data_IF_241788311817
#
_entry.id   IF_241788311817
#
_cell.length_a   1.000
_cell.length_b   1.000
_cell.length_c   1.000
_cell.angle_alpha   90.00
_cell.angle_beta   90.00
_cell.angle_gamma   90.00
#
_symmetry.space_group_name_H-M   'P 1'
#
loop_
_entity.id
_entity.type
_entity.pdbx_description
1 polymer ?
#
# COMPACT_ATOMS: atom_id res chain seq x y z
N UNK A 1 8.02 3.59 -14.45
CA UNK A 1 6.72 2.59 -14.35
C UNK A 1 7.35 1.05 -14.65
N UNK A 2 7.79 0.61 -13.15
CA UNK A 2 8.54 -0.92 -12.90
C UNK A 2 7.53 -2.24 -14.22
N UNK A 3 8.56 -2.46 -14.63
CA UNK A 3 8.20 -3.73 -15.54
C UNK A 3 7.90 -4.55 -14.48
N UNK A 4 6.91 -5.73 -14.82
CA UNK A 4 7.13 -6.89 -13.55
C UNK A 4 6.78 -8.16 -14.60
N UNK A 5 7.51 -9.38 -13.82
CA UNK A 5 7.45 -10.64 -14.71
C UNK A 5 7.06 -11.17 -13.70
N UNK A 6 6.85 -12.74 -14.12
CA UNK A 6 7.03 -14.23 -13.28
C UNK A 6 7.85 -14.55 -13.00
N UNK A 7 8.58 -15.56 -12.02
CA UNK A 7 9.50 -16.19 -11.30
C UNK A 7 9.71 -17.27 -12.57
N UNK A 8 11.03 -17.40 -12.72
CA UNK A 8 11.13 -18.49 -13.35
C UNK A 8 11.52 -19.84 -12.54
N UNK A 9 11.51 -20.71 -13.61
CA UNK A 9 11.68 -21.94 -12.43
C UNK A 9 13.02 -22.30 -11.46
N UNK A 10 14.28 -21.45 -12.50
CA UNK A 10 15.38 -21.73 -11.56
C UNK A 10 15.44 -20.86 -10.47
N UNK A 11 14.60 -19.72 -10.65
CA UNK A 11 14.23 -18.45 -9.51
C UNK A 11 14.12 -19.52 -8.17
N UNK A 12 12.86 -20.15 -8.83
CA UNK A 12 11.82 -20.57 -7.75
C UNK A 12 12.73 -21.34 -6.97
N UNK A 13 13.61 -22.79 -7.81
CA UNK A 13 14.32 -23.61 -7.15
C UNK A 13 15.44 -22.60 -6.32
N UNK A 14 15.86 -21.93 -6.74
CA UNK A 14 16.87 -21.43 -5.50
C UNK A 14 16.20 -20.61 -4.27
N UNK A 15 15.24 -20.25 -4.02
CA UNK A 15 14.45 -19.59 -3.02
C UNK A 15 13.81 -20.49 -2.71
N UNK A 16 13.25 -21.21 -2.98
CA UNK A 16 13.08 -23.09 -1.90
C UNK A 16 14.75 -23.59 -1.33
N UNK A 17 15.51 -23.44 -1.81
CA UNK A 17 17.17 -23.59 -1.16
C UNK A 17 17.42 -22.61 0.06
N UNK A 18 16.41 -21.58 -0.60
CA UNK A 18 16.88 -20.72 0.25
C UNK A 18 16.29 -20.75 1.84
N UNK A 19 15.16 -21.59 1.39
CA UNK A 19 14.21 -21.74 2.76
C UNK A 19 12.74 -20.35 2.60
N UNK A 20 12.74 -20.26 1.50
CA UNK A 20 11.98 -19.35 1.44
C UNK A 20 10.21 -19.97 0.58
N UNK A 21 9.35 -20.14 0.77
CA UNK A 21 7.73 -20.57 0.28
C UNK A 21 7.04 -19.81 -0.29
N UNK A 22 6.11 -20.20 -0.97
CA UNK A 22 5.03 -19.61 -1.17
C UNK A 22 3.46 -20.74 -1.46
N UNK A 23 2.61 -19.92 -1.09
CA UNK A 23 1.36 -20.63 -1.68
C UNK A 23 1.05 -21.31 -3.05
N UNK A 24 1.27 -19.90 -3.38
CA UNK A 24 1.37 -20.43 -5.31
C UNK A 24 2.30 -19.48 -5.43
N UNK A 25 3.64 -20.20 -6.79
CA UNK A 25 4.77 -19.58 -7.16
C UNK A 25 4.30 -18.17 -8.45
N UNK A 26 3.07 -18.94 -8.51
CA UNK A 26 2.38 -18.14 -9.99
C UNK A 26 1.76 -16.52 -9.87
N UNK A 27 1.18 -16.68 -8.42
CA UNK A 27 0.66 -15.47 -7.80
C UNK A 27 1.58 -14.40 -7.26
N UNK A 28 3.55 -14.72 -7.40
CA UNK A 28 4.27 -13.90 -7.68
C UNK A 28 4.53 -13.08 -9.00
N UNK A 29 5.19 -11.88 -8.57
CA UNK A 29 5.47 -11.25 -9.63
C UNK A 29 6.78 -10.41 -9.06
N UNK A 30 7.63 -10.24 -9.75
CA UNK A 30 9.28 -9.31 -9.36
C UNK A 30 9.63 -8.47 -10.26
N UNK A 31 10.26 -7.60 -10.30
CA UNK A 31 10.37 -6.65 -11.15
C UNK A 31 12.47 -7.23 -12.05
N UNK A 32 11.90 -6.64 -13.14
CA UNK A 32 12.72 -7.77 -14.14
C UNK A 32 14.73 -7.17 -13.79
N UNK A 33 14.90 -7.10 -13.05
CA UNK A 33 16.16 -6.62 -12.13
C UNK A 33 16.21 -7.93 -11.17
N UNK A 34 15.28 -8.23 -10.42
CA UNK A 34 15.09 -9.28 -9.15
C UNK A 34 16.26 -10.18 -9.55
N UNK A 35 16.48 -10.63 -8.21
CA UNK A 35 17.86 -11.58 -7.90
C UNK A 35 17.32 -12.79 -6.60
N UNK A 36 16.83 -14.17 -6.68
CA UNK A 36 17.15 -15.16 -5.71
C UNK A 36 17.58 -14.82 -4.19
N UNK A 37 18.30 -14.01 -4.49
CA UNK A 37 19.89 -13.65 -3.05
C UNK A 37 18.61 -12.82 -2.70
N UNK A 38 17.59 -11.72 -2.57
CA UNK A 38 17.10 -10.21 -2.07
C UNK A 38 15.69 -11.50 -1.11
N UNK A 39 15.64 -12.31 -1.08
CA UNK A 39 14.50 -13.41 -0.52
C UNK A 39 15.44 -14.59 0.10
N UNK A 40 15.36 -14.52 1.39
CA UNK A 40 15.77 -15.84 2.37
C UNK A 40 14.96 -15.75 3.17
N UNK A 41 14.20 -17.35 3.48
CA UNK A 41 13.20 -17.45 4.44
C UNK A 41 12.24 -16.77 4.54
N UNK A 42 11.53 -16.29 3.33
CA UNK A 42 10.33 -15.61 3.14
C UNK A 42 8.98 -16.33 2.57
N UNK A 43 7.80 -16.13 3.74
CA UNK A 43 6.83 -17.12 3.10
C UNK A 43 5.61 -16.26 2.42
N UNK A 44 5.35 -16.56 1.45
CA UNK A 44 4.77 -15.81 0.49
C UNK A 44 3.34 -15.87 0.31
N UNK A 45 2.41 -15.29 -0.03
CA UNK A 45 1.12 -15.75 -0.28
C UNK A 45 0.16 -15.18 -0.53
N UNK A 46 -1.11 -15.55 -1.32
CA UNK A 46 -2.06 -14.82 -1.87
C UNK A 46 -0.80 -14.09 -3.07
N UNK A 47 -1.27 -13.00 -3.80
CA UNK A 47 -1.15 -12.41 -4.39
C UNK A 47 -0.01 -11.33 -3.96
N UNK A 48 1.40 -11.43 -4.78
CA UNK A 48 2.50 -10.81 -3.95
C UNK A 48 3.26 -9.62 -5.27
N UNK A 49 3.83 -8.77 -5.25
CA UNK A 49 4.28 -8.18 -6.01
C UNK A 49 5.67 -7.35 -5.54
N UNK A 50 6.66 -7.69 -6.45
CA UNK A 50 7.87 -7.20 -5.59
C UNK A 50 8.70 -6.29 -5.94
N UNK A 51 9.41 -4.74 -6.36
CA UNK A 51 9.89 -4.03 -7.08
C UNK A 51 10.82 -4.01 -6.90
N UNK A 52 11.93 -3.41 -7.61
CA UNK A 52 13.45 -3.43 -7.58
C UNK A 52 14.03 -2.90 -6.30
N UNK A 53 15.17 -3.87 -6.14
CA UNK A 53 15.99 -3.75 -4.42
C UNK A 53 14.81 -4.38 -3.93
N UNK A 54 13.85 -5.16 -3.83
CA UNK A 54 13.50 -5.12 -2.63
C UNK A 54 14.38 -6.07 -2.02
N UNK A 55 14.36 -6.09 -0.06
CA UNK A 55 14.64 -7.62 0.28
C UNK A 55 13.68 -8.04 1.38
N UNK A 56 13.67 -9.20 1.86
CA UNK A 56 12.82 -10.14 2.47
C UNK A 56 13.58 -11.15 3.32
N UNK A 57 13.50 -10.94 4.57
CA UNK A 57 14.41 -11.60 5.49
C UNK A 57 13.08 -12.51 6.55
N UNK A 58 13.24 -14.02 6.49
CA UNK A 58 12.68 -14.50 7.80
C UNK A 58 11.56 -13.80 7.70
N UNK A 59 10.56 -13.45 7.02
CA UNK A 59 9.13 -12.98 6.92
C UNK A 59 7.86 -13.64 5.65
N UNK A 60 6.78 -13.16 6.62
CA UNK A 60 5.80 -13.57 5.99
C UNK A 60 5.08 -12.36 5.24
N UNK A 61 4.97 -12.44 3.87
CA UNK A 61 4.50 -11.64 3.23
C UNK A 61 3.17 -11.77 2.48
N UNK A 62 1.73 -11.61 2.52
CA UNK A 62 0.78 -11.69 1.95
C UNK A 62 0.31 -10.94 0.98
N UNK A 63 -0.87 -10.69 0.10
CA UNK A 63 -1.49 -9.62 -0.50
C UNK A 63 -1.03 -8.65 -0.33
N UNK A 64 0.07 -8.20 -1.01
CA UNK A 64 0.94 -6.71 -0.86
C UNK A 64 1.85 -6.26 -2.08
N UNK A 65 1.62 -5.19 -2.52
CA UNK A 65 3.04 -4.88 -3.68
C UNK A 65 4.14 -3.93 -2.86
N UNK A 66 5.12 -4.23 -2.78
CA UNK A 66 6.27 -3.99 -1.97
C UNK A 66 7.43 -3.32 -2.92
N UNK A 67 7.04 -2.29 -2.58
CA UNK A 67 8.11 -0.29 -3.10
C UNK A 67 9.63 -1.02 -3.56
N UNK A 68 10.24 -0.32 -4.16
CA UNK A 68 11.77 0.17 -4.23
C UNK A 68 12.33 0.09 -3.48
N UNK A 69 13.49 -0.98 -2.79
CA UNK A 69 14.05 -0.34 -1.90
C UNK A 69 13.67 -1.00 -0.60
N UNK A 70 12.26 -1.28 -0.47
CA UNK A 70 11.88 -1.97 0.72
C UNK A 70 12.64 -2.94 1.66
N UNK A 71 12.98 -2.83 2.50
CA UNK A 71 13.20 -3.99 3.84
C UNK A 71 12.55 -4.84 4.42
N UNK A 72 12.03 -5.87 4.15
CA UNK A 72 11.23 -6.32 5.58
C UNK A 72 11.70 -7.66 6.01
N UNK A 73 12.35 -7.28 7.26
CA UNK A 73 13.08 -8.17 8.56
C UNK A 73 12.52 -8.79 9.56
N UNK A 74 12.52 -9.66 9.75
CA UNK A 74 11.49 -10.22 11.10
C UNK A 74 10.58 -10.63 11.23
N UNK A 75 9.69 -9.77 10.43
CA UNK A 75 8.36 -9.99 10.53
C UNK A 75 7.52 -10.84 10.59
N UNK A 76 6.48 -11.51 11.45
CA UNK A 76 6.02 -12.43 11.41
C UNK A 76 5.16 -12.84 10.03
N UNK A 77 4.64 -11.68 10.24
CA UNK A 77 3.20 -11.36 9.24
C UNK A 77 2.98 -9.63 8.57
N UNK A 78 2.61 -9.19 7.44
CA UNK A 78 2.43 -8.37 7.05
C UNK A 78 1.58 -9.07 6.19
N UNK A 79 0.06 -8.56 6.17
CA UNK A 79 -0.57 -9.29 5.34
C UNK A 79 -2.06 -8.42 5.36
N UNK A 80 -2.41 -7.95 4.18
CA UNK A 80 -3.85 -7.51 3.52
C UNK A 80 -4.49 -8.26 3.72
N UNK A 81 -5.92 -7.94 4.40
CA UNK A 81 -7.08 -9.08 4.59
C UNK A 81 -8.46 -8.14 4.04
N UNK A 82 -8.78 -8.98 2.73
CA UNK A 82 -10.09 -7.83 2.34
C UNK A 82 -9.53 -6.53 1.92
N UNK A 83 -10.66 -6.04 1.19
CA UNK A 83 -9.89 -4.33 0.60
C UNK A 83 -10.09 -3.38 1.99
N UNK A 84 -8.89 -2.83 1.23
CA UNK A 84 -8.09 -1.50 2.42
C UNK A 84 -8.60 -0.31 1.14
N UNK A 85 -8.91 0.94 1.69
CA UNK A 85 -8.92 2.16 1.34
C UNK A 85 -7.93 3.56 1.74
N UNK A 86 -6.82 2.28 2.99
CA UNK A 86 -6.17 3.08 3.43
C UNK A 86 -6.07 4.14 3.92
N UNK A 87 -7.45 4.46 4.51
CA UNK A 87 -7.56 5.63 5.26
C UNK A 87 -8.19 6.52 4.30
N UNK A 88 -8.32 6.50 2.74
CA UNK A 88 -9.18 7.36 1.94
C UNK A 88 -10.85 7.23 2.20
N UNK A 89 -10.88 8.45 2.22
CA UNK A 89 -12.94 8.87 2.68
C UNK A 89 -13.23 8.49 3.89
N UNK A 90 -11.84 8.32 4.96
CA UNK A 90 -12.26 8.58 6.24
C UNK A 90 -12.18 10.33 6.70
N UNK A 91 -13.08 10.28 7.31
CA UNK A 91 -13.31 12.00 8.60
C UNK A 91 -12.61 12.06 9.62
N UNK A 92 -11.94 12.78 9.71
CA UNK A 92 -11.10 12.95 11.07
C UNK A 92 -11.38 14.34 11.82
N UNK A 93 -11.97 14.30 12.55
CA UNK A 93 -12.38 15.66 12.96
C UNK A 93 -10.32 16.31 14.03
N UNK A 94 -10.38 17.50 13.37
CA UNK A 94 -9.10 17.89 13.81
C UNK A 94 -9.69 19.10 14.43
N UNK A 95 -8.57 19.58 15.83
CA UNK A 95 -8.81 20.40 16.71
C UNK A 95 -10.37 21.15 17.10
N UNK A 96 -11.25 20.04 17.68
CA UNK A 96 -12.36 20.32 17.37
C UNK A 96 -12.90 20.93 19.51
N UNK A 97 -12.51 21.88 19.18
CA UNK A 97 -13.27 22.49 20.99
C UNK A 97 -14.76 22.94 20.37
N UNK A 98 -14.82 23.48 19.55
CA UNK A 98 -16.60 23.61 19.39
C UNK A 98 -17.06 22.89 17.91
N UNK A 99 -16.55 21.96 17.28
CA UNK A 99 -17.50 21.53 16.16
C UNK A 99 -16.30 21.59 15.09
N UNK A 100 -17.05 21.06 13.92
CA UNK A 100 -16.86 21.22 12.61
C UNK A 100 -16.01 21.45 12.03
N UNK A 101 -14.68 21.19 12.65
CA UNK A 101 -13.58 21.23 12.19
C UNK A 101 -13.31 19.81 11.44
N UNK A 102 -13.92 19.12 10.33
CA UNK A 102 -13.70 17.74 9.96
C UNK A 102 -12.77 17.57 8.80
N UNK A 103 -11.78 17.12 8.56
CA UNK A 103 -11.09 16.97 7.02
C UNK A 103 -11.05 15.00 6.46
N UNK A 104 -11.35 15.43 5.33
CA UNK A 104 -11.66 14.10 5.08
C UNK A 104 -10.20 13.53 4.29
N UNK A 105 -9.52 12.35 4.83
CA UNK A 105 -8.39 11.76 4.64
C UNK A 105 -8.28 11.15 2.95
N UNK A 106 -7.22 11.00 2.08
CA UNK A 106 -7.52 10.89 0.73
C UNK A 106 -5.62 11.04 0.62
N UNK A 107 -5.05 10.48 -0.32
CA UNK A 107 -4.14 10.56 -0.66
C UNK A 107 -3.29 11.82 -1.04
N UNK A 108 -4.11 12.63 -1.78
CA UNK A 108 -3.64 14.09 -2.43
C UNK A 108 -3.57 15.12 -1.70
N UNK A 109 -4.02 14.48 -0.22
CA UNK A 109 -4.61 15.58 1.08
C UNK A 109 -2.98 16.45 1.69
N UNK A 110 -2.89 17.74 1.21
CA UNK A 110 -1.98 18.23 1.92
C UNK A 110 -1.94 19.43 3.24
N UNK A 111 -1.10 19.57 4.14
CA UNK A 111 -1.00 20.38 5.23
C UNK A 111 -2.00 21.41 4.62
N UNK A 112 -1.70 22.38 3.64
CA UNK A 112 -2.26 23.10 2.86
C UNK A 112 -3.78 23.51 2.85
N UNK A 113 -4.29 22.26 2.09
CA UNK A 113 -5.54 21.56 2.12
C UNK A 113 -6.42 21.66 3.49
N UNK A 114 -5.29 20.61 3.91
CA UNK A 114 -6.39 20.66 5.82
C UNK A 114 -6.14 21.73 6.26
N UNK A 115 -5.30 22.67 6.22
CA UNK A 115 -5.43 24.34 6.99
C UNK A 115 -6.64 25.46 6.32
N UNK A 116 -6.67 25.03 4.88
CA UNK A 116 -7.82 25.84 4.34
C UNK A 116 -9.38 25.27 4.84
N UNK A 117 -9.46 24.02 4.98
CA UNK A 117 -10.88 23.39 5.73
C UNK A 117 -10.88 23.88 6.88
N UNK A 118 -9.80 23.61 7.68
CA UNK A 118 -9.56 24.42 9.04
C UNK A 118 -10.21 25.97 9.26
N UNK A 119 -9.44 26.60 8.58
CA UNK A 119 -9.52 27.93 8.81
C UNK A 119 -10.86 28.90 8.18
N UNK A 120 -10.85 28.11 6.86
CA UNK A 120 -11.93 28.91 6.11
C UNK A 120 -13.65 28.29 6.63
N UNK A 121 -13.82 27.75 7.50
CA UNK A 121 -14.52 26.68 7.58
C UNK A 121 -16.49 27.38 8.03
N UNK A 122 -16.14 28.66 8.25
CA UNK A 122 -17.17 29.47 8.01
C UNK A 122 -17.65 30.31 6.82
N UNK A 123 -16.78 29.26 6.02
CA UNK A 123 -17.40 29.46 3.72
C UNK A 123 -18.12 28.40 3.88
N UNK A 124 -19.25 27.61 3.92
CA UNK A 124 -19.71 26.56 3.62
C UNK A 124 -19.27 26.28 2.23
N UNK A 125 -19.86 27.21 1.39
CA UNK A 125 -19.27 27.08 -0.07
C UNK A 125 -17.79 26.37 -0.13
N UNK A 126 -16.50 27.17 0.50
CA UNK A 126 -15.69 26.47 0.26
C UNK A 126 -15.09 24.93 0.62
N UNK A 127 -15.92 24.85 1.69
CA UNK A 127 -15.67 23.65 2.50
C UNK A 127 -16.34 22.41 1.48
N UNK A 128 -17.65 22.62 1.30
CA UNK A 128 -18.21 22.17 0.33
C UNK A 128 -17.51 21.90 -1.00
N UNK A 129 -16.98 22.55 -1.58
CA UNK A 129 -16.21 22.34 -2.80
C UNK A 129 -15.10 21.34 -1.95
N UNK A 130 -14.49 21.93 -1.13
CA UNK A 130 -13.24 21.20 -0.54
C UNK A 130 -13.43 19.25 -0.78
N UNK A 131 -14.60 19.48 -0.06
CA UNK A 131 -15.04 18.26 0.60
C UNK A 131 -15.33 17.03 -0.47
N UNK A 132 -16.54 17.70 -1.78
CA UNK A 132 -16.38 17.41 -3.09
C UNK A 132 -15.05 16.79 -4.06
N UNK A 133 -13.90 17.58 -3.79
CA UNK A 133 -13.05 16.84 -4.26
C UNK A 133 -12.07 16.07 -3.27
N UNK A 134 -12.15 16.13 -2.31
CA UNK A 134 -11.58 14.90 -1.61
C UNK A 134 -12.47 13.33 -1.57
N UNK A 135 -13.81 13.52 -1.94
CA UNK A 135 -14.23 12.42 -1.80
C UNK A 135 -14.24 11.91 -3.35
N UNK A 136 -14.12 12.66 -4.35
CA UNK A 136 -14.16 12.25 -6.01
C UNK A 136 -12.33 11.73 -5.65
N UNK A 137 -11.42 11.85 -5.23
CA UNK A 137 -9.85 11.30 -4.87
C UNK A 137 -10.13 9.96 -4.16
N UNK A 138 -11.02 10.04 -3.09
CA UNK A 138 -11.24 8.68 -2.12
C UNK A 138 -11.61 7.39 -2.85
N UNK A 139 -12.76 7.91 -3.82
CA UNK A 139 -13.56 6.82 -4.55
C UNK A 139 -12.36 6.30 -5.35
N UNK A 140 -12.02 7.46 -6.19
CA UNK A 140 -10.67 6.84 -7.67
C UNK A 140 -9.92 6.36 -6.62
N UNK A 141 -9.39 6.34 -5.80
CA UNK A 141 -8.11 6.05 -5.07
C UNK A 141 -8.54 3.91 -4.50
N UNK A 142 -9.93 4.42 -3.94
CA UNK A 142 -10.59 2.99 -3.55
C UNK A 142 -10.82 1.56 -4.87
N UNK A 143 -11.05 2.40 -5.89
CA UNK A 143 -11.62 1.37 -7.18
C UNK A 143 -10.03 1.07 -7.95
N UNK A 144 -8.58 2.12 -7.28
CA UNK A 144 -7.70 1.76 -7.92
C UNK A 144 -6.95 0.78 -7.14
N UNK A 145 -7.20 0.75 -5.97
CA UNK A 145 -6.23 -0.46 -5.00
C UNK A 145 -6.66 -1.59 -4.28
N UNK A 146 -7.56 -2.10 -4.60
CA UNK A 146 -8.88 -3.53 -4.50
C UNK A 146 -8.01 -4.24 -3.07
N UNK A 147 -8.11 -5.45 -3.13
CA UNK A 147 -7.65 -6.26 -2.04
C UNK A 147 -5.99 -5.85 -1.66
N UNK A 148 -5.24 -5.62 -2.13
CA UNK A 148 -3.49 -5.19 -2.00
C UNK A 148 -2.96 -4.81 -1.45
N UNK A 149 -2.71 -4.84 -0.31
CA UNK A 149 -1.56 -3.68 0.45
C UNK A 149 0.21 -3.54 -0.41
N UNK A 150 0.09 -1.94 -0.30
CA UNK A 150 1.53 -1.78 -0.65
C UNK A 150 1.68 -0.97 0.94
N UNK A 151 3.20 -0.54 0.32
CA UNK A 151 4.53 -0.25 1.14
C UNK A 151 5.66 0.44 0.26
#
# INVERSE_FOLDING_TARGET
MDTYRALTPGEIAALEASGSTADDWSSIEVAEDFHPSQLRGARLGGRVRLASGVCIRNSGVRNYDIGAGTLVEEVVRLECRGESAFGNGTEVAVMNENGGRTVRIYSGLTAQIAYMAAVYRHRPALVAALDRMARRAADAARSAQGSIGQI
#
